data_IF_514531133014
#
_entry.id   IF_514531133014
#
_cell.length_a   1.000
_cell.length_b   1.000
_cell.length_c   1.000
_cell.angle_alpha   90.00
_cell.angle_beta   90.00
_cell.angle_gamma   90.00
#
_symmetry.space_group_name_H-M   'P 1'
#
loop_
_entity.id
_entity.type
_entity.pdbx_description
1 polymer ?
#
# COMPACT_ATOMS: atom_id res chain seq x y z
N UNK A 1 -15.81 14.41 4.54
CA UNK A 1 -16.42 13.01 5.10
C UNK A 1 -16.14 12.32 6.35
N UNK A 2 -17.18 11.84 7.28
CA UNK A 2 -16.61 11.24 8.23
C UNK A 2 -15.69 10.24 8.26
N UNK A 3 -14.95 10.29 9.46
CA UNK A 3 -13.75 9.27 9.08
C UNK A 3 -14.60 8.02 9.28
N UNK A 4 -13.69 6.73 8.29
CA UNK A 4 -13.92 5.70 8.55
C UNK A 4 -14.01 4.93 9.86
N UNK A 5 -15.00 4.07 10.58
CA UNK A 5 -15.48 3.72 11.48
C UNK A 5 -14.84 2.21 12.01
N UNK A 6 -14.18 1.71 12.21
CA UNK A 6 -13.58 0.38 12.39
C UNK A 6 -15.30 -0.50 13.14
N UNK A 7 -15.25 -1.90 12.48
CA UNK A 7 -16.66 -2.65 13.61
C UNK A 7 -15.67 -2.48 14.41
N UNK A 8 -16.60 -3.36 15.57
CA UNK A 8 -16.38 -3.22 17.17
C UNK A 8 -15.32 -4.68 17.41
N UNK A 9 -15.80 -5.31 16.54
CA UNK A 9 -14.56 -6.65 16.59
C UNK A 9 -12.97 -6.53 16.06
N UNK A 10 -13.19 -5.02 15.25
CA UNK A 10 -11.62 -4.95 14.49
C UNK A 10 -11.20 -6.32 13.28
N UNK A 11 -12.36 -6.80 13.30
CA UNK A 11 -12.08 -8.58 12.61
C UNK A 11 -12.00 -8.69 10.87
N UNK A 12 -12.61 -7.82 10.27
CA UNK A 12 -12.46 -7.66 8.89
C UNK A 12 -13.08 -6.01 8.61
N UNK A 13 -13.07 -5.69 7.56
CA UNK A 13 -13.27 -4.19 7.21
C UNK A 13 -14.55 -4.47 6.80
N UNK A 14 -15.38 -2.98 7.22
CA UNK A 14 -17.04 -2.83 7.36
C UNK A 14 -16.68 -2.03 5.80
N UNK A 15 -18.09 -1.84 5.28
CA UNK A 15 -17.94 -1.30 4.23
C UNK A 15 -19.22 -0.18 4.04
N UNK A 16 -19.86 0.02 5.17
CA UNK A 16 -20.61 1.32 5.20
C UNK A 16 -20.65 2.39 4.94
N UNK A 17 -21.04 3.52 3.55
CA UNK A 17 -20.93 4.45 3.05
C UNK A 17 -20.03 4.17 2.41
N UNK A 18 -19.13 3.33 1.76
CA UNK A 18 -18.43 3.10 0.54
C UNK A 18 -18.74 3.03 -1.06
N UNK A 19 -20.16 3.39 -0.94
CA UNK A 19 -20.74 2.79 -2.59
C UNK A 19 -20.45 3.87 -3.85
N UNK A 20 -20.15 4.76 -2.73
CA UNK A 20 -19.45 6.04 -3.86
C UNK A 20 -18.42 5.89 -4.54
N UNK A 21 -17.64 4.70 -3.64
CA UNK A 21 -15.92 4.20 -4.09
C UNK A 21 -16.67 2.83 -5.49
N UNK A 22 -17.29 2.47 -5.67
CA UNK A 22 -17.47 1.71 -6.07
C UNK A 22 -17.76 1.98 -8.25
N UNK A 23 -16.90 1.17 -9.11
CA UNK A 23 -16.87 1.22 -9.91
C UNK A 23 -17.65 0.55 -11.02
N UNK A 24 -18.45 1.36 -11.69
CA UNK A 24 -19.42 0.27 -12.68
C UNK A 24 -20.23 -0.81 -11.77
N UNK A 25 -20.52 -0.32 -10.81
CA UNK A 25 -21.35 -1.14 -9.93
C UNK A 25 -22.88 -1.40 -10.62
N UNK A 26 -23.43 -2.27 -11.39
CA UNK A 26 -24.52 -2.36 -11.94
C UNK A 26 -25.33 -3.89 -11.72
N UNK A 27 -26.63 -3.82 -11.17
CA UNK A 27 -26.72 -5.42 -10.81
C UNK A 27 -26.40 -6.19 -11.91
N UNK A 28 -26.63 -6.41 -13.40
CA UNK A 28 -25.87 -6.99 -14.22
C UNK A 28 -24.26 -7.41 -14.10
N UNK A 29 -23.25 -6.63 -13.83
CA UNK A 29 -22.42 -6.88 -13.38
C UNK A 29 -22.11 -7.83 -11.84
N UNK A 30 -22.65 -7.54 -10.84
CA UNK A 30 -23.12 -7.82 -9.65
C UNK A 30 -22.94 -9.42 -9.67
N UNK A 31 -24.56 -9.72 -10.74
CA UNK A 31 -25.21 -11.07 -10.93
C UNK A 31 -23.92 -12.12 -11.89
N UNK A 32 -23.40 -11.47 -12.88
CA UNK A 32 -22.62 -12.00 -13.47
C UNK A 32 -21.42 -12.44 -12.99
N UNK A 33 -20.85 -11.85 -11.85
CA UNK A 33 -19.51 -11.97 -10.96
C UNK A 33 -19.75 -13.29 -10.28
N UNK A 34 -20.67 -12.87 -9.40
CA UNK A 34 -21.43 -13.62 -8.30
C UNK A 34 -21.23 -15.16 -9.24
N UNK A 35 -22.33 -15.20 -10.23
CA UNK A 35 -22.92 -16.38 -10.78
C UNK A 35 -20.66 -17.05 -11.14
N UNK A 36 -20.34 -16.06 -12.04
CA UNK A 36 -18.95 -16.60 -12.43
C UNK A 36 -17.89 -17.47 -10.97
N UNK A 37 -17.89 -16.73 -10.14
CA UNK A 37 -17.49 -16.95 -8.84
C UNK A 37 -18.00 -18.50 -8.20
N UNK A 38 -19.19 -18.72 -8.28
CA UNK A 38 -20.11 -20.01 -8.16
C UNK A 38 -19.69 -21.16 -9.16
N UNK A 39 -19.43 -21.08 -10.12
CA UNK A 39 -19.08 -21.87 -11.55
C UNK A 39 -17.90 -21.98 -11.80
N UNK A 40 -17.60 -20.93 -12.80
CA UNK A 40 -16.19 -20.71 -13.69
C UNK A 40 -14.91 -20.67 -12.48
N UNK A 41 -15.08 -19.95 -11.80
CA UNK A 41 -13.81 -20.24 -10.08
C UNK A 41 -13.30 -21.40 -10.11
N UNK A 42 -14.32 -22.05 -9.91
CA UNK A 42 -13.92 -23.37 -9.62
C UNK A 42 -13.35 -24.39 -9.97
N UNK A 43 -12.90 -23.66 -11.38
CA UNK A 43 -11.79 -24.47 -12.45
C UNK A 43 -10.65 -23.64 -12.69
N UNK A 44 -10.07 -22.94 -11.87
CA UNK A 44 -8.85 -22.58 -11.59
C UNK A 44 -8.44 -23.15 -10.18
N UNK A 45 -7.39 -23.56 -9.93
CA UNK A 45 -6.83 -22.97 -8.82
C UNK A 45 -5.95 -21.43 -8.17
N UNK A 46 -5.99 -21.15 -7.22
CA UNK A 46 -5.87 -20.15 -6.29
C UNK A 46 -5.94 -20.41 -4.86
N UNK A 47 -4.72 -19.30 -4.08
CA UNK A 47 -4.93 -18.82 -2.56
C UNK A 47 -5.33 -17.46 -2.70
N UNK A 48 -5.31 -17.39 -1.18
CA UNK A 48 -5.64 -15.74 -0.74
C UNK A 48 -6.68 -15.11 -1.47
N UNK A 49 -6.82 -13.46 -1.68
CA UNK A 49 -8.01 -13.35 -2.18
C UNK A 49 -8.25 -12.92 -3.65
N UNK A 50 -7.26 -13.58 -4.43
CA UNK A 50 -7.19 -13.37 -5.84
C UNK A 50 -7.82 -14.49 -6.85
N UNK A 51 -8.88 -14.67 -7.10
CA UNK A 51 -9.57 -15.58 -7.73
C UNK A 51 -10.14 -15.35 -9.84
N UNK A 52 -9.51 -16.20 -9.77
CA UNK A 52 -9.17 -15.88 -11.66
C UNK A 52 -10.90 -16.46 -11.95
N UNK A 53 -11.20 -15.70 -12.75
CA UNK A 53 -12.56 -15.71 -13.62
C UNK A 53 -12.20 -16.48 -15.28
N UNK A 54 -11.20 -16.17 -15.82
CA UNK A 54 -11.01 -16.49 -17.35
C UNK A 54 -8.99 -16.54 -17.19
N UNK A 55 -8.40 -16.13 -18.43
CA UNK A 55 -6.95 -16.26 -18.72
C UNK A 55 -7.05 -14.95 -17.93
N UNK A 56 -7.65 -13.66 -18.87
CA UNK A 56 -7.48 -12.67 -18.56
C UNK A 56 -7.69 -11.80 -17.72
N UNK A 57 -8.89 -12.71 -16.69
CA UNK A 57 -9.80 -11.79 -15.75
C UNK A 57 -9.77 -12.47 -14.26
N UNK A 58 -9.66 -11.73 -13.31
CA UNK A 58 -9.00 -11.79 -12.02
C UNK A 58 -10.32 -10.75 -11.22
N UNK A 59 -10.57 -11.93 -10.32
CA UNK A 59 -11.58 -11.06 -9.07
C UNK A 59 -10.99 -10.86 -7.60
N UNK A 60 -10.74 -9.67 -6.81
CA UNK A 60 -9.68 -9.70 -5.49
C UNK A 60 -11.03 -9.58 -4.67
N UNK A 61 -11.45 -10.19 -3.72
CA UNK A 61 -12.34 -10.36 -2.50
C UNK A 61 -11.98 -11.47 -1.47
N UNK A 62 -12.02 -10.51 -0.17
CA UNK A 62 -11.56 -10.98 1.19
C UNK A 62 -11.92 -10.12 2.74
N UNK A 63 -11.63 -10.62 3.30
CA UNK A 63 -12.50 -9.89 4.61
C UNK A 63 -11.85 -8.60 4.94
N UNK A 64 -10.40 -8.73 4.12
CA UNK A 64 -9.59 -7.10 4.04
C UNK A 64 -9.60 -6.52 2.87
N UNK A 65 -10.25 -6.59 1.59
CA UNK A 65 -10.35 -6.18 0.20
C UNK A 65 -11.07 -4.28 0.59
N UNK A 66 -10.85 -3.72 0.53
CA UNK A 66 -11.70 -2.62 0.61
C UNK A 66 -11.75 -1.72 -1.47
N UNK A 67 -12.71 -1.08 -0.90
CA UNK A 67 -13.44 -0.88 -2.74
C UNK A 67 -12.08 0.69 -2.82
N UNK A 68 -11.75 1.06 -2.13
CA UNK A 68 -10.15 1.96 -2.07
C UNK A 68 -9.49 1.56 -3.20
N UNK A 69 -8.38 0.30 -2.91
CA UNK A 69 -8.25 -0.41 -3.85
C UNK A 69 -8.20 -0.45 -5.57
N UNK A 70 -9.74 -0.55 -5.63
CA UNK A 70 -9.95 -0.31 -7.08
C UNK A 70 -10.08 1.40 -7.66
N UNK A 71 -10.47 2.40 -6.56
CA UNK A 71 -10.01 3.37 -6.71
C UNK A 71 -8.57 4.02 -7.13
N UNK A 72 -7.75 3.39 -6.01
CA UNK A 72 -6.67 3.78 -6.39
C UNK A 72 -5.51 3.29 -7.94
N UNK A 73 -6.26 1.58 -8.47
CA UNK A 73 -5.82 1.40 -9.50
C UNK A 73 -6.16 2.58 -10.42
N UNK A 74 -7.54 3.16 -10.20
CA UNK A 74 -8.28 4.16 -11.55
C UNK A 74 -7.19 5.12 -11.59
N UNK A 75 -6.77 5.95 -9.99
CA UNK A 75 -6.42 6.92 -10.24
C UNK A 75 -4.78 6.65 -10.64
N UNK A 76 -4.08 6.09 -10.45
CA UNK A 76 -2.55 5.70 -10.76
C UNK A 76 -2.59 5.55 -12.35
N UNK A 77 -3.14 4.94 -12.77
CA UNK A 77 -3.86 4.47 -15.00
C UNK A 77 -3.89 6.09 -15.36
N UNK A 78 -5.00 6.97 -14.60
CA UNK A 78 -5.18 8.47 -14.73
C UNK A 78 -4.20 9.10 -15.26
N UNK A 79 -3.16 8.89 -14.10
CA UNK A 79 -2.30 10.09 -14.07
C UNK A 79 -0.64 9.86 -14.19
N UNK A 80 -0.61 8.81 -14.50
CA UNK A 80 0.95 8.18 -14.76
C UNK A 80 0.94 7.13 -16.26
N UNK A 81 1.89 6.99 -16.23
CA UNK A 81 2.49 5.43 -17.48
C UNK A 81 2.34 4.48 -16.64
N UNK A 82 2.47 4.19 -15.38
CA UNK A 82 2.60 3.38 -15.13
C UNK A 82 1.58 1.59 -15.14
N UNK A 83 2.39 0.79 -15.21
CA UNK A 83 1.08 -0.39 -15.83
C UNK A 83 0.80 -0.81 -14.11
N UNK A 84 -0.76 -0.84 -14.34
CA UNK A 84 -1.54 -1.35 -13.11
C UNK A 84 -2.53 -1.85 -13.71
N UNK A 85 -3.11 -3.12 -12.76
CA UNK A 85 -4.68 -4.03 -13.29
C UNK A 85 -5.54 -2.86 -13.68
N UNK A 86 -6.20 -2.88 -14.96
CA UNK A 86 -7.23 -2.13 -15.44
C UNK A 86 -8.54 -2.61 -14.51
N UNK A 87 -8.78 -1.75 -13.69
CA UNK A 87 -10.79 -2.40 -13.20
C UNK A 87 -11.52 -2.54 -14.27
N UNK A 88 -12.35 -3.37 -13.93
CA UNK A 88 -13.43 -3.77 -14.71
C UNK A 88 -14.61 -3.14 -14.11
N UNK A 89 -15.16 -3.65 -13.01
CA UNK A 89 -15.93 -3.16 -12.04
C UNK A 89 -15.78 -3.40 -10.34
N UNK A 90 -16.05 -3.03 -9.45
CA UNK A 90 -15.99 -3.44 -8.17
C UNK A 90 -16.96 -2.83 -7.58
N UNK A 91 -17.55 -3.67 -6.06
CA UNK A 91 -19.12 -3.57 -5.34
C UNK A 91 -18.89 -4.47 -4.28
N UNK A 92 -19.96 -3.66 -3.35
CA UNK A 92 -20.12 -4.24 -2.18
C UNK A 92 -21.13 -5.79 -2.55
N UNK A 93 -21.18 -6.84 -1.94
CA UNK A 93 -22.13 -7.90 -1.60
C UNK A 93 -22.09 -8.17 0.01
N UNK A 94 -22.63 -8.63 0.87
CA UNK A 94 -22.75 -9.23 2.16
C UNK A 94 -21.68 -8.19 2.59
N UNK A 95 -21.45 -7.06 2.39
CA UNK A 95 -20.67 -6.44 3.62
C UNK A 95 -18.97 -6.94 2.61
N UNK A 96 -18.89 -7.13 1.77
CA UNK A 96 -17.59 -7.80 1.14
C UNK A 96 -17.66 -7.17 -0.56
N UNK A 97 -16.51 -6.70 -0.18
CA UNK A 97 -16.08 -5.89 -1.43
C UNK A 97 -15.73 -7.24 -2.55
N UNK A 98 -15.92 -6.35 -3.62
CA UNK A 98 -15.08 -8.09 -5.00
C UNK A 98 -15.11 -6.24 -6.00
N UNK A 99 -13.46 -7.01 -6.18
CA UNK A 99 -12.91 -6.15 -7.41
C UNK A 99 -12.63 -6.54 -8.62
N UNK A 100 -13.24 -6.18 -9.89
CA UNK A 100 -12.92 -7.30 -10.77
C UNK A 100 -12.16 -6.62 -12.11
N UNK A 101 -10.55 -7.22 -12.05
CA UNK A 101 -9.72 -6.44 -12.75
C UNK A 101 -9.00 -7.29 -13.79
N UNK A 102 -8.26 -6.36 -14.50
CA UNK A 102 -7.36 -7.18 -15.43
C UNK A 102 -6.24 -8.58 -14.70
N UNK A 103 -6.45 -9.61 -15.49
CA UNK A 103 -5.54 -10.45 -15.02
C UNK A 103 -4.04 -9.63 -15.59
N UNK A 104 -3.03 -9.59 -15.55
CA UNK A 104 -1.66 -9.01 -15.93
C UNK A 104 -1.02 -10.22 -16.26
N UNK A 105 -0.39 -10.75 -17.34
CA UNK A 105 -0.17 -11.84 -17.74
C UNK A 105 1.66 -11.65 -17.65
N UNK A 106 2.34 -11.77 -16.46
CA UNK A 106 3.51 -11.56 -16.14
C UNK A 106 4.15 -12.32 -15.24
N UNK A 107 5.63 -12.82 -15.31
CA UNK A 107 6.16 -13.50 -14.13
C UNK A 107 6.48 -12.56 -12.86
N UNK A 108 6.51 -13.04 -11.93
CA UNK A 108 6.81 -11.82 -10.35
C UNK A 108 8.17 -12.02 -10.58
N UNK A 109 9.02 -10.79 -10.34
CA UNK A 109 10.03 -10.47 -10.27
C UNK A 109 11.23 -11.30 -9.17
N UNK A 110 10.11 -11.66 -7.59
CA UNK A 110 10.36 -12.65 -6.93
C UNK A 110 11.05 -14.07 -7.53
N UNK A 111 9.94 -14.50 -8.48
CA UNK A 111 10.25 -16.09 -9.01
C UNK A 111 11.75 -16.02 -9.62
N UNK A 112 11.79 -14.69 -10.64
CA UNK A 112 12.63 -14.99 -11.93
C UNK A 112 13.73 -14.36 -11.45
N UNK A 113 13.99 -13.41 -10.90
CA UNK A 113 15.05 -12.77 -10.59
C UNK A 113 16.12 -12.97 -10.47
N UNK A 114 16.58 -14.07 -9.73
CA UNK A 114 18.06 -14.97 -9.83
C UNK A 114 18.11 -15.94 -10.84
N UNK A 115 17.21 -15.71 -12.07
CA UNK A 115 17.89 -15.96 -13.44
C UNK A 115 18.05 -15.24 -14.52
N UNK A 116 17.59 -14.09 -14.20
CA UNK A 116 17.89 -12.84 -14.70
C UNK A 116 19.50 -12.85 -14.94
N UNK A 117 20.15 -12.25 -16.23
CA UNK A 117 21.30 -11.48 -16.42
C UNK A 117 21.16 -10.24 -15.96
N UNK A 118 22.68 -10.02 -15.18
CA UNK A 118 23.03 -8.55 -14.37
C UNK A 118 22.54 -7.57 -15.36
N UNK A 119 22.35 -7.28 -16.57
CA UNK A 119 22.14 -6.39 -17.66
C UNK A 119 20.72 -6.33 -17.35
N UNK A 120 20.16 -7.03 -17.60
CA UNK A 120 18.61 -6.80 -17.37
C UNK A 120 17.89 -6.87 -16.24
N UNK A 121 18.71 -7.05 -15.08
CA UNK A 121 18.42 -6.65 -13.78
C UNK A 121 18.77 -5.12 -13.83
N UNK A 122 19.19 -4.60 -14.29
CA UNK A 122 19.63 -3.08 -14.35
C UNK A 122 18.74 -2.50 -14.79
N UNK A 123 18.54 -3.25 -16.17
CA UNK A 123 17.43 -2.54 -17.34
C UNK A 123 15.90 -2.04 -16.28
N UNK A 124 15.82 -3.66 -15.83
CA UNK A 124 14.43 -3.61 -14.86
C UNK A 124 14.41 -2.55 -13.37
N UNK A 125 15.54 -2.28 -13.23
CA UNK A 125 15.65 -1.39 -12.28
C UNK A 125 15.63 0.08 -12.53
N UNK A 126 16.09 0.21 -13.70
CA UNK A 126 15.73 1.62 -14.54
C UNK A 126 14.71 1.95 -14.84
N UNK A 127 13.60 1.04 -15.47
CA UNK A 127 12.55 1.19 -15.46
C UNK A 127 11.26 1.47 -14.34
N UNK A 128 11.82 0.72 -13.32
CA UNK A 128 11.46 1.17 -12.01
C UNK A 128 11.57 2.51 -11.03
N UNK A 129 13.07 2.64 -11.54
CA UNK A 129 12.80 4.43 -11.37
C UNK A 129 12.30 5.39 -11.77
N UNK A 130 12.34 4.82 -13.43
CA UNK A 130 11.17 6.07 -14.07
C UNK A 130 10.15 6.03 -13.49
N UNK A 131 9.46 4.73 -13.06
CA UNK A 131 8.13 4.75 -12.86
C UNK A 131 8.09 4.96 -11.44
N UNK A 132 8.62 5.00 -10.26
CA UNK A 132 8.50 5.55 -9.27
C UNK A 132 8.67 7.07 -8.93
N UNK A 133 9.60 7.58 -9.90
CA UNK A 133 9.69 9.12 -10.06
C UNK A 133 8.41 9.74 -10.68
N UNK A 134 7.89 9.01 -11.55
CA UNK A 134 6.44 9.59 -12.23
C UNK A 134 5.39 9.33 -10.61
N UNK A 135 5.28 8.74 -9.75
CA UNK A 135 4.32 8.04 -8.94
C UNK A 135 4.66 9.22 -7.81
N UNK A 136 6.06 9.58 -7.66
CA UNK A 136 6.40 10.62 -6.41
C UNK A 136 6.07 12.02 -7.29
N UNK A 137 5.95 11.98 -8.45
CA UNK A 137 5.44 13.90 -8.95
C UNK A 137 4.26 13.99 -9.16
N UNK A 138 3.51 12.87 -8.60
CA UNK A 138 1.92 13.11 -8.58
C UNK A 138 1.52 14.10 -7.35
N UNK A 139 1.02 15.44 -7.73
CA UNK A 139 0.34 16.80 -7.21
C UNK A 139 -0.36 16.51 -5.90
N UNK A 140 -0.39 16.43 -4.80
CA UNK A 140 -1.14 16.53 -3.38
C UNK A 140 -2.11 17.82 -4.07
N UNK A 141 -3.52 17.70 -4.06
CA UNK A 141 -4.37 18.03 -3.93
C UNK A 141 -4.11 19.38 -2.59
N UNK A 142 -4.70 20.82 -2.77
CA UNK A 142 -4.38 21.43 -1.91
C UNK A 142 -5.15 20.99 -0.26
N UNK A 143 -4.50 20.90 0.90
CA UNK A 143 -4.90 20.76 2.74
C UNK A 143 -4.78 18.93 2.24
N UNK A 144 -4.39 17.90 1.12
CA UNK A 144 -4.19 16.92 1.21
C UNK A 144 -3.13 16.67 2.53
N UNK A 145 -4.14 15.38 3.94
CA UNK A 145 -3.18 15.33 4.69
C UNK A 145 -2.76 13.74 4.49
N UNK A 146 -2.62 12.84 5.43
CA UNK A 146 -2.30 11.26 5.47
C UNK A 146 -3.47 10.23 5.02
N UNK A 147 -4.26 10.71 3.89
CA UNK A 147 -5.36 10.06 3.56
C UNK A 147 -4.71 9.01 1.78
N UNK A 148 -6.21 8.41 1.53
CA UNK A 148 -6.02 7.90 0.19
C UNK A 148 -6.23 8.47 -1.00
N UNK A 149 -6.31 8.11 -2.44
CA UNK A 149 -6.38 8.61 -3.00
C UNK A 149 -7.86 9.35 -3.19
N UNK A 150 -8.47 9.14 -2.27
CA UNK A 150 -9.98 9.99 -2.17
C UNK A 150 -10.51 10.53 -1.29
N UNK A 151 -9.31 11.26 -0.76
CA UNK A 151 -9.61 11.47 0.90
C UNK A 151 -10.15 10.34 1.77
N UNK A 152 -10.20 9.10 2.47
CA UNK A 152 -10.84 8.43 2.70
C UNK A 152 -9.34 7.51 3.73
N UNK A 153 -9.90 6.55 4.70
CA UNK A 153 -9.09 5.77 5.39
C UNK A 153 -7.80 5.26 4.68
N UNK A 154 -6.74 4.66 5.16
CA UNK A 154 -5.42 3.77 4.79
C UNK A 154 -5.69 2.38 5.47
N UNK A 155 -4.61 1.68 4.75
CA UNK A 155 -4.34 0.51 5.55
C UNK A 155 -2.58 0.33 5.49
N UNK A 156 -2.20 -0.36 6.06
CA UNK A 156 -0.99 -0.82 6.10
C UNK A 156 -0.21 -1.69 6.92
N UNK A 157 0.31 -2.79 6.47
CA UNK A 157 0.53 -4.39 7.63
C UNK A 157 1.36 -4.06 8.42
N UNK A 158 2.31 -3.06 8.31
CA UNK A 158 3.22 -2.98 9.03
C UNK A 158 2.84 -2.17 10.65
N UNK A 159 1.69 -1.74 10.06
CA UNK A 159 1.33 -1.18 11.35
C UNK A 159 -0.26 -2.00 12.24
N UNK A 160 0.28 -2.83 13.70
CA UNK A 160 -0.58 -3.65 13.73
C UNK A 160 -2.21 -3.20 14.45
N UNK A 161 -2.00 -1.94 14.70
CA UNK A 161 -3.07 -1.08 15.37
C UNK A 161 -4.04 -0.29 14.26
N UNK A 162 -3.28 -0.33 13.23
CA UNK A 162 -4.20 0.11 12.23
C UNK A 162 -5.27 -0.95 11.33
N UNK A 163 -5.56 -1.68 12.56
CA UNK A 163 -6.51 -2.97 11.63
C UNK A 163 -8.06 -2.18 12.26
N UNK A 164 -9.03 -2.49 11.40
CA UNK A 164 -8.40 -3.08 9.96
C UNK A 164 -8.46 -1.79 8.80
N UNK A 165 -8.18 -0.81 9.41
CA UNK A 165 -7.88 0.82 8.67
C UNK A 165 -8.22 1.91 9.53
N UNK A 166 -7.09 2.81 9.27
CA UNK A 166 -6.43 4.50 9.78
C UNK A 166 -6.90 5.37 9.13
N UNK A 167 -6.74 6.54 9.83
CA UNK A 167 -6.42 7.71 9.31
C UNK A 167 -8.11 8.28 9.07
N UNK A 168 -8.17 9.14 7.77
CA UNK A 168 -7.53 9.76 7.71
C UNK A 168 -6.39 11.21 8.71
N UNK A 169 -5.83 11.51 8.50
CA UNK A 169 -5.36 12.45 9.63
C UNK A 169 -5.06 13.37 8.51
N UNK A 170 -5.27 14.99 9.10
CA UNK A 170 -4.74 16.11 8.65
C UNK A 170 -3.19 16.90 8.00
N UNK A 171 -2.51 16.54 9.09
CA UNK A 171 -0.96 16.59 8.71
C UNK A 171 -0.05 15.40 9.07
N UNK A 172 1.35 15.15 8.64
CA UNK A 172 1.87 14.53 9.02
C UNK A 172 2.00 13.90 10.17
N UNK A 173 2.25 15.36 11.15
CA UNK A 173 2.71 15.38 12.76
C UNK A 173 1.36 14.79 13.18
N UNK A 174 -0.04 14.91 12.70
CA UNK A 174 -1.13 13.79 13.55
C UNK A 174 -0.51 12.62 13.53
N UNK A 175 -0.46 12.12 11.97
CA UNK A 175 0.04 10.84 12.11
C UNK A 175 1.18 10.32 12.64
N UNK A 176 2.52 10.89 12.91
CA UNK A 176 3.26 10.52 13.52
C UNK A 176 3.21 10.64 15.11
N UNK A 177 2.40 11.46 15.51
CA UNK A 177 1.77 11.12 16.83
C UNK A 177 0.88 10.23 17.27
N UNK A 178 0.36 9.73 16.39
CA UNK A 178 -0.85 8.48 16.45
C UNK A 178 0.39 7.53 16.46
N UNK A 179 1.15 7.07 15.36
CA UNK A 179 2.06 6.55 15.41
C UNK A 179 2.85 6.03 16.24
N UNK A 180 3.60 6.71 17.85
CA UNK A 180 4.27 6.64 18.61
C UNK A 180 3.30 6.70 19.75
N UNK A 181 2.02 6.18 19.37
CA UNK A 181 0.89 6.16 20.72
C UNK A 181 0.41 7.61 21.47
N UNK A 182 0.06 8.70 21.08
CA UNK A 182 0.44 10.03 21.48
C UNK A 182 1.36 10.28 22.51
N UNK A 183 2.69 9.81 22.09
CA UNK A 183 4.11 10.69 23.05
C UNK A 183 4.58 11.15 22.87
N UNK A 184 4.62 12.47 23.45
CA UNK A 184 4.84 13.74 23.66
C UNK A 184 6.47 13.83 23.77
N UNK A 185 7.14 15.42 23.57
CA UNK A 185 8.46 15.25 23.81
C UNK A 185 8.32 15.64 24.92
N UNK A 186 7.28 16.19 25.72
CA UNK A 186 7.36 16.84 27.64
C UNK A 186 7.33 15.86 28.03
N UNK A 187 6.79 14.16 27.61
CA UNK A 187 6.44 13.14 28.65
C UNK A 187 7.67 12.71 28.75
N UNK A 188 8.52 13.24 29.40
CA UNK A 188 9.99 12.20 30.14
C UNK A 188 9.73 11.52 30.91
N UNK A 189 9.37 10.26 30.92
CA UNK A 189 9.35 9.40 31.87
C UNK A 189 10.45 9.81 33.25
N UNK A 190 10.15 10.45 34.03
CA UNK A 190 11.38 10.74 35.12
C UNK A 190 12.17 9.99 36.27
N UNK A 191 11.56 8.92 35.99
CA UNK A 191 12.17 7.59 35.99
C UNK A 191 12.95 6.69 35.23
N UNK A 192 13.16 6.74 34.18
CA UNK A 192 13.72 5.90 33.29
C UNK A 192 14.80 6.06 32.33
N UNK A 193 15.69 5.82 32.86
CA UNK A 193 17.18 5.45 32.28
C UNK A 193 17.25 4.18 31.18
N UNK A 194 16.26 4.52 30.44
CA UNK A 194 16.32 3.81 29.32
C UNK A 194 17.22 3.00 28.34
N UNK A 195 17.51 2.50 27.94
CA UNK A 195 18.22 2.26 26.85
C UNK A 195 17.97 2.48 25.43
N UNK A 196 18.08 3.69 24.72
CA UNK A 196 17.10 3.69 23.26
C UNK A 196 16.00 4.88 23.83
N UNK A 197 16.46 5.78 24.85
CA UNK A 197 15.71 6.66 24.89
C UNK A 197 15.94 7.90 24.21
N UNK A 198 17.40 8.17 23.94
CA UNK A 198 17.92 8.96 23.48
C UNK A 198 17.11 9.02 21.90
N UNK A 199 17.35 7.89 21.34
CA UNK A 199 16.69 7.60 19.68
C UNK A 199 15.34 7.62 19.99
N UNK A 200 14.13 7.55 21.12
CA UNK A 200 13.47 8.06 20.94
C UNK A 200 13.15 9.48 20.99
N UNK A 201 13.75 10.40 21.69
CA UNK A 201 13.89 11.63 21.60
C UNK A 201 14.55 12.69 19.99
N UNK A 202 15.03 11.94 19.65
CA UNK A 202 15.31 12.23 18.10
C UNK A 202 14.51 11.81 17.56
N UNK A 203 13.85 10.98 17.25
CA UNK A 203 12.71 10.44 16.57
C UNK A 203 11.82 11.43 16.97
N UNK A 204 11.23 11.49 17.79
CA UNK A 204 10.00 12.57 18.02
C UNK A 204 10.53 14.27 17.68
N UNK A 205 11.67 14.39 18.08
CA UNK A 205 11.96 15.67 17.44
C UNK A 205 11.99 15.94 16.18
N UNK A 206 12.53 14.98 15.47
CA UNK A 206 12.06 14.96 14.30
C UNK A 206 10.86 14.63 13.21
N UNK A 207 9.86 13.68 14.03
CA UNK A 207 8.48 13.69 13.64
C UNK A 207 7.50 15.06 13.95
N UNK A 208 8.01 15.28 14.42
CA UNK A 208 7.40 17.02 15.49
C UNK A 208 7.46 18.10 14.27
N UNK A 209 8.90 17.94 12.92
CA UNK A 209 9.60 18.91 12.65
C UNK A 209 8.33 19.54 11.49
N UNK A 210 9.14 20.32 10.60
CA UNK A 210 8.64 20.69 9.35
C UNK A 210 8.75 19.18 8.72
N UNK A 211 7.45 19.34 8.01
CA UNK A 211 7.75 18.21 6.39
C UNK A 211 6.73 18.70 5.26
N UNK A 212 7.68 18.20 4.02
CA UNK A 212 6.72 18.31 3.00
C UNK A 212 5.94 18.09 2.41
N UNK A 213 4.55 18.37 1.51
CA UNK A 213 3.71 17.78 1.46
C UNK A 213 3.92 16.42 1.15
N UNK A 214 2.77 15.92 1.54
CA UNK A 214 2.56 14.46 1.76
C UNK A 214 2.41 13.93 -0.26
N UNK A 215 3.29 12.92 -0.41
CA UNK A 215 3.62 11.80 -1.58
C UNK A 215 2.35 11.00 -1.69
N UNK A 216 2.37 10.98 -3.35
CA UNK A 216 1.61 9.48 -3.69
C UNK A 216 2.45 8.48 -3.37
N UNK A 217 2.11 6.91 -3.01
CA UNK A 217 3.15 5.95 -2.35
C UNK A 217 2.10 4.46 -2.34
N UNK A 218 2.76 3.39 -3.00
CA UNK A 218 2.29 2.25 -3.07
C UNK A 218 2.61 1.47 -1.71
N UNK A 219 3.06 1.77 -0.63
CA UNK A 219 3.42 1.39 0.56
C UNK A 219 3.32 -0.11 0.89
N UNK A 220 3.43 -1.20 -0.49
CA UNK A 220 3.62 -2.42 -0.56
C UNK A 220 4.58 -3.07 -1.36
N UNK A 221 5.64 -2.20 -1.90
CA UNK A 221 7.04 -2.61 -2.67
C UNK A 221 7.45 -3.09 -2.46
N UNK A 222 7.14 -4.79 -3.15
CA UNK A 222 7.94 -5.74 -2.58
C UNK A 222 8.02 -6.75 -4.34
N UNK A 223 8.77 -7.61 -3.78
CA UNK A 223 9.04 -8.47 -5.70
C UNK A 223 7.87 -9.48 -6.00
N UNK A 224 7.21 -9.65 -5.53
CA UNK A 224 5.90 -10.14 -5.93
C UNK A 224 4.73 -9.58 -6.20
N UNK A 225 4.39 -8.07 -6.28
CA UNK A 225 4.07 -6.85 -6.47
C UNK A 225 4.54 -6.54 -7.99
N UNK A 226 5.28 -6.99 -8.28
CA UNK A 226 6.30 -6.68 -9.42
C UNK A 226 5.80 -7.74 -10.83
N UNK A 227 5.80 -7.27 -11.74
CA UNK A 227 5.56 -7.92 -12.81
C UNK A 227 6.08 -7.88 -13.63
N UNK A 228 6.95 -8.82 -14.55
CA UNK A 228 7.82 -8.25 -16.01
C UNK A 228 7.09 -9.62 -16.86
N UNK A 229 7.39 -9.16 -18.60
CA UNK A 229 7.39 -10.00 -19.43
C UNK A 229 8.85 -10.11 -20.13
N UNK A 230 10.41 -10.89 -19.90
CA UNK A 230 11.00 -10.41 -20.38
C UNK A 230 11.92 -9.73 -19.61
N UNK A 231 12.24 -8.25 -20.01
CA UNK A 231 13.24 -7.53 -19.44
C UNK A 231 12.43 -6.30 -19.78
N UNK A 232 10.91 -6.36 -19.70
CA UNK A 232 10.19 -5.31 -19.28
C UNK A 232 9.31 -5.58 -18.00
N UNK A 233 9.13 -4.22 -17.51
CA UNK A 233 8.24 -4.09 -16.08
C UNK A 233 6.59 -3.84 -16.77
N UNK A 234 6.04 -4.74 -17.02
CA UNK A 234 4.27 -5.08 -17.54
C UNK A 234 3.01 -5.16 -16.39
N UNK A 235 4.05 -4.72 -14.96
CA UNK A 235 2.63 -4.75 -14.07
C UNK A 235 3.22 -4.06 -12.52
N UNK A 236 2.75 -3.18 -12.21
CA UNK A 236 2.70 -3.16 -10.82
C UNK A 236 1.24 -3.74 -9.71
N UNK A 237 1.56 -4.19 -9.01
CA UNK A 237 0.07 -4.99 -8.52
C UNK A 237 0.06 -4.64 -7.39
N UNK A 238 -1.24 -4.93 -6.48
CA UNK A 238 -1.46 -4.69 -5.17
C UNK A 238 -1.52 -3.37 -4.74
N UNK A 239 -2.34 -2.89 -4.68
CA UNK A 239 -2.48 -0.94 -4.52
C UNK A 239 -3.33 -0.95 -3.27
N UNK A 240 -3.28 -1.87 -2.50
CA UNK A 240 -4.54 -1.88 -0.97
C UNK A 240 -3.61 -0.97 -0.20
N UNK A 241 -2.47 -0.66 0.38
CA UNK A 241 -2.00 0.20 1.10
C UNK A 241 -1.60 1.48 0.50
N UNK A 242 -1.76 1.69 -1.01
CA UNK A 242 -1.14 3.10 -1.51
C UNK A 242 -2.30 4.29 -0.87
N UNK A 243 -1.60 5.22 -1.13
CA UNK A 243 -2.01 6.85 -0.94
C UNK A 243 -0.83 7.70 -0.42
N UNK A 244 -1.81 8.66 0.10
CA UNK A 244 -1.06 9.94 0.35
C UNK A 244 -0.14 10.00 1.82
N UNK A 245 1.10 9.81 1.87
CA UNK A 245 2.03 9.57 2.79
C UNK A 245 3.32 10.61 2.84
N UNK A 246 4.08 10.65 4.03
CA UNK A 246 5.29 11.49 4.22
C UNK A 246 6.27 10.65 3.28
N UNK A 247 7.43 12.13 2.37
CA UNK A 247 8.08 11.61 1.82
C UNK A 247 9.05 10.45 1.75
N UNK A 248 9.00 10.14 2.73
CA UNK A 248 9.92 8.90 3.20
C UNK A 248 9.36 7.88 2.80
N UNK A 249 8.35 7.66 2.82
CA UNK A 249 6.99 6.27 2.83
C UNK A 249 7.44 5.00 2.41
N UNK A 250 7.65 5.42 1.38
CA UNK A 250 7.67 4.62 0.23
C UNK A 250 9.30 3.46 0.52
N UNK A 251 10.72 4.29 0.51
CA UNK A 251 11.84 3.77 0.78
C UNK A 251 11.30 3.06 2.06
N UNK A 252 10.75 3.49 3.43
CA UNK A 252 11.04 2.46 4.25
C UNK A 252 9.95 1.67 4.62
N UNK A 253 8.60 1.54 3.56
CA UNK A 253 7.92 0.32 4.01
C UNK A 253 8.76 -0.30 2.98
N UNK A 254 9.05 -0.09 2.12
CA UNK A 254 9.94 -0.81 0.97
C UNK A 254 11.21 -1.65 1.57
N UNK A 255 12.03 -1.30 2.01
CA UNK A 255 12.64 -1.63 3.32
C UNK A 255 12.38 -2.64 4.07
N UNK A 256 11.22 -2.35 5.06
CA UNK A 256 10.95 -3.05 6.39
C UNK A 256 10.01 -4.10 5.61
N UNK A 257 9.70 -3.98 4.53
CA UNK A 257 8.97 -5.18 3.64
C UNK A 257 9.28 -6.62 3.38
N UNK A 258 10.65 -6.31 3.73
CA UNK A 258 11.88 -6.86 2.85
C UNK A 258 13.26 -7.14 3.68
N UNK A 259 12.43 -7.32 4.81
CA UNK A 259 13.68 -8.02 5.93
C UNK A 259 13.98 -9.56 5.48
N UNK A 260 12.95 -10.44 5.31
CA UNK A 260 13.69 -11.78 4.91
C UNK A 260 14.01 -11.68 3.59
N UNK A 261 14.23 -10.94 2.58
CA UNK A 261 14.75 -10.88 1.37
C UNK A 261 15.44 -10.17 0.65
N UNK A 262 16.43 -10.06 1.55
CA UNK A 262 18.11 -9.26 1.66
C UNK A 262 18.63 -8.89 0.75
N UNK A 263 18.49 -9.96 -0.60
CA UNK A 263 19.06 -9.58 -2.07
C UNK A 263 18.75 -8.16 -2.87
N UNK A 264 16.82 -8.17 -2.46
CA UNK A 264 15.93 -7.68 -2.92
C UNK A 264 15.97 -6.19 -2.30
N UNK A 265 16.23 -6.26 -1.33
CA UNK A 265 16.26 -5.00 0.24
C UNK A 265 17.73 -4.06 -0.82
N UNK A 266 18.83 -4.89 -0.75
CA UNK A 266 20.13 -4.45 -1.52
C UNK A 266 19.91 -3.91 -2.63
N UNK A 267 18.58 -3.47 -3.77
CA UNK A 267 18.46 -2.82 -4.72
C UNK A 267 17.92 -1.83 -4.50
N UNK A 268 16.86 -1.63 -3.63
CA UNK A 268 15.76 -0.57 -3.23
C UNK A 268 16.35 0.92 -3.53
N UNK A 269 17.94 1.04 -2.97
CA UNK A 269 18.27 2.47 -3.15
C UNK A 269 18.68 2.69 -4.71
N UNK A 270 18.37 1.55 -5.81
CA UNK A 270 18.77 1.70 -7.25
C UNK A 270 17.72 2.37 -8.00
N UNK A 271 16.40 2.26 -7.16
CA UNK A 271 15.34 2.68 -7.92
C UNK A 271 14.15 3.52 -7.00
N UNK A 272 14.75 4.11 -5.83
CA UNK A 272 13.74 4.79 -4.51
C UNK A 272 15.00 5.33 -4.17
N UNK A 273 14.68 6.71 -4.28
CA UNK A 273 15.29 7.63 -3.28
C UNK A 273 15.68 7.65 -1.66
N UNK A 274 16.65 7.57 -1.02
CA UNK A 274 17.17 7.54 0.13
C UNK A 274 17.12 8.03 0.74
N UNK A 275 16.27 7.67 2.15
CA UNK A 275 15.80 8.45 3.16
C UNK A 275 16.55 7.78 4.82
N UNK A 276 17.82 7.60 4.77
CA UNK A 276 18.55 6.81 5.98
C UNK A 276 18.64 7.72 6.95
N UNK A 277 18.26 8.92 7.53
CA UNK A 277 17.76 9.34 8.83
C UNK A 277 16.04 8.54 8.75
N UNK A 278 15.07 8.61 8.20
CA UNK A 278 13.90 8.61 8.62
C UNK A 278 14.34 7.10 8.91
N UNK A 279 14.78 5.90 7.88
CA UNK A 279 15.11 4.72 8.12
C UNK A 279 15.04 4.59 9.33
N UNK A 280 16.18 5.18 10.08
CA UNK A 280 16.76 5.22 11.35
C UNK A 280 14.93 5.55 12.35
N UNK A 281 14.90 6.53 11.81
CA UNK A 281 13.67 7.07 12.63
C UNK A 281 12.84 5.71 13.09
N UNK A 282 12.39 5.36 11.72
CA UNK A 282 11.26 4.06 11.51
C UNK A 282 11.78 2.69 12.43
N UNK A 283 13.34 3.19 12.08
CA UNK A 283 13.89 1.51 13.19
C UNK A 283 13.66 1.43 14.16
N UNK A 284 13.35 3.27 14.84
CA UNK A 284 13.17 3.19 16.34
C UNK A 284 11.65 3.24 16.71
N UNK A 285 11.07 4.15 15.56
CA UNK A 285 9.52 3.77 15.51
C UNK A 285 9.01 1.77 16.30
N UNK A 286 9.70 1.20 14.94
CA UNK A 286 9.53 -0.06 15.20
C UNK A 286 10.12 -0.67 15.89
N UNK A 287 11.28 -0.74 17.18
CA UNK A 287 11.85 -1.22 18.25
C UNK A 287 10.57 -0.94 19.27
N UNK A 288 9.76 -0.10 19.40
CA UNK A 288 9.04 0.68 20.77
C UNK A 288 7.65 0.56 20.03
N UNK A 289 7.25 0.60 18.98
CA UNK A 289 6.08 0.68 18.73
C UNK A 289 5.33 -0.08 17.60
N UNK A 290 6.74 -0.65 16.52
CA UNK A 290 6.38 -2.05 16.12
C UNK A 290 5.75 -2.99 16.35
N UNK A 291 4.32 -3.22 16.26
CA UNK A 291 3.92 -4.41 16.57
C UNK A 291 3.57 -5.73 15.75
N UNK A 292 5.38 -6.07 15.80
CA UNK A 292 5.57 -7.45 14.87
C UNK A 292 5.33 -8.69 16.00
#
# INVERSE_FOLDING_TARGET
MSGYIPPIDKRAIQHEGTEALAIKNTFLNRVLVLLALKTVARLFQWDGPCIPLSSGLIVKTGPFVHLTEAMTMRFVASNTSIPVPRVHCSFVHNNRAHIVMERIHGDSIATVWGKLPTKARDGILAQLRTMFQELRSLQAPPGTGIESCCGGSLRDSRISRSRPRFGPFKTIQDFHLWLRHELRSEEHPTKMNIEGWKDIEEMVARQDGPWRPPMFTHGDLNPFNILIRGEEVVGIIDWEFAGWYPDYWEYTSAWFGNLTRQEWQKQIAQFLDEYPEELRMEATRNKWWGEF
#
